data_IF_433398958854
#
_entry.id   IF_433398958854
#
_cell.length_a   1.000
_cell.length_b   1.000
_cell.length_c   1.000
_cell.angle_alpha   90.00
_cell.angle_beta   90.00
_cell.angle_gamma   90.00
#
_symmetry.space_group_name_H-M   'P 1'
#
loop_
_entity.id
_entity.type
_entity.pdbx_description
1 polymer ?
#
# COMPACT_ATOMS: atom_id res chain seq x y z
N UNK A 1 12.86 -11.59 3.95
CA UNK A 1 13.62 -10.53 4.35
C UNK A 1 12.38 -9.33 4.53
N UNK A 2 12.02 -8.97 5.46
CA UNK A 2 10.83 -7.93 5.63
C UNK A 2 12.02 -6.97 5.41
N UNK A 3 11.76 -5.73 4.62
CA UNK A 3 11.83 -4.59 4.76
C UNK A 3 11.12 -3.52 4.95
N UNK A 4 11.76 -2.72 5.85
CA UNK A 4 10.98 -1.96 6.70
C UNK A 4 10.81 -0.31 5.76
N UNK A 5 10.40 0.42 5.67
CA UNK A 5 10.12 1.81 5.19
C UNK A 5 10.36 2.11 6.90
N UNK A 6 11.25 3.01 6.95
CA UNK A 6 11.21 4.38 8.19
C UNK A 6 10.52 5.07 7.37
N UNK A 7 9.61 5.98 8.44
CA UNK A 7 9.31 7.12 8.38
C UNK A 7 10.00 7.95 8.83
N UNK A 8 10.37 9.09 9.23
CA UNK A 8 11.56 10.32 9.63
C UNK A 8 10.66 10.50 10.91
N UNK A 9 11.22 10.34 11.89
CA UNK A 9 10.64 11.22 13.54
C UNK A 9 11.74 12.26 14.14
N UNK A 10 11.10 13.26 13.97
CA UNK A 10 11.82 14.46 14.59
C UNK A 10 12.74 14.27 15.84
N UNK A 11 13.49 14.24 16.41
CA UNK A 11 14.32 14.07 17.52
C UNK A 11 13.51 15.30 18.61
N UNK A 12 13.21 14.63 19.59
CA UNK A 12 12.68 15.44 20.88
C UNK A 12 11.45 15.23 21.56
N UNK A 13 10.67 13.76 21.25
CA UNK A 13 9.68 13.10 22.00
C UNK A 13 10.43 12.05 22.62
N UNK A 14 9.20 11.99 23.93
CA UNK A 14 10.17 10.49 24.77
C UNK A 14 10.02 9.26 23.52
N UNK A 15 10.90 8.13 23.89
CA UNK A 15 10.72 7.67 23.45
C UNK A 15 9.47 6.37 23.11
N UNK A 16 8.79 6.86 22.22
CA UNK A 16 7.76 5.90 22.11
C UNK A 16 7.85 4.29 22.18
N UNK A 17 8.25 3.48 22.70
CA UNK A 17 8.11 2.05 22.72
C UNK A 17 7.63 1.67 20.89
N UNK A 18 9.06 0.78 20.38
CA UNK A 18 8.99 0.72 18.85
C UNK A 18 7.47 0.05 18.72
N UNK A 19 6.71 0.43 18.37
CA UNK A 19 5.40 0.51 17.85
C UNK A 19 5.17 -1.14 17.08
N UNK A 20 6.15 -1.13 16.17
CA UNK A 20 5.99 -2.30 15.11
C UNK A 20 6.82 -3.55 15.88
N UNK A 21 7.27 -3.54 16.90
CA UNK A 21 7.90 -4.65 18.04
C UNK A 21 6.83 -5.72 18.28
N UNK A 22 5.14 -5.19 18.55
CA UNK A 22 4.65 -5.70 19.61
C UNK A 22 3.34 -6.14 18.80
N UNK A 23 3.25 -4.85 17.54
CA UNK A 23 1.67 -4.69 16.97
C UNK A 23 1.64 -6.03 15.76
N UNK A 24 0.27 -5.91 16.06
CA UNK A 24 -0.41 -6.55 14.51
C UNK A 24 -0.58 -6.61 13.96
N UNK A 25 -0.26 -7.16 12.76
CA UNK A 25 -0.76 -6.16 11.23
C UNK A 25 -1.40 -6.82 10.49
N UNK A 26 -2.44 -6.36 9.70
CA UNK A 26 -3.28 -7.08 8.91
C UNK A 26 -3.19 -6.65 7.80
N UNK A 27 -2.85 -8.06 6.69
CA UNK A 27 -2.68 -7.75 5.09
C UNK A 27 -3.19 -7.61 4.52
N UNK A 28 -3.79 -6.63 3.46
CA UNK A 28 -4.68 -6.57 2.58
C UNK A 28 -4.07 -6.47 1.58
N UNK A 29 -4.69 -7.39 0.69
CA UNK A 29 -4.66 -7.40 -1.03
C UNK A 29 -5.77 -6.16 -1.21
N UNK A 30 -5.06 -5.28 -2.18
CA UNK A 30 -6.48 -3.84 -2.31
C UNK A 30 -7.57 -4.97 -3.79
N UNK A 31 -6.89 -5.70 -4.76
CA UNK A 31 -7.49 -6.35 -5.95
C UNK A 31 -8.98 -6.84 -5.30
N UNK A 32 -8.43 -7.96 -3.90
CA UNK A 32 -9.66 -8.82 -4.17
C UNK A 32 -10.23 -8.22 -2.98
N UNK A 33 -10.10 -6.97 -1.71
CA UNK A 33 -11.01 -7.29 -0.79
C UNK A 33 -12.56 -6.78 -1.15
N UNK A 34 -12.24 -5.55 -1.10
CA UNK A 34 -13.43 -4.81 -1.41
C UNK A 34 -13.65 -3.61 -2.52
N UNK A 35 -14.91 -4.19 -3.73
CA UNK A 35 -15.33 -3.73 -4.85
C UNK A 35 -16.18 -2.58 -4.19
N UNK A 36 -15.97 -1.02 -4.73
CA UNK A 36 -16.60 -0.27 -4.69
C UNK A 36 -17.49 0.34 -5.53
N UNK A 37 -16.90 0.33 -6.80
CA UNK A 37 -17.74 0.33 -7.99
C UNK A 37 -18.46 -0.46 -9.19
N UNK A 38 -18.12 -1.51 -8.56
CA UNK A 38 -18.37 -3.34 -9.17
C UNK A 38 -18.42 -3.01 -10.50
N UNK A 39 -16.93 -2.86 -10.89
CA UNK A 39 -15.74 -3.07 -12.22
C UNK A 39 -15.06 -4.65 -11.22
N UNK A 40 -15.49 -5.22 -10.68
CA UNK A 40 -15.01 -6.64 -10.29
C UNK A 40 -13.61 -6.73 -9.47
N UNK A 41 -12.90 -5.57 -9.28
CA UNK A 41 -11.63 -5.39 -8.48
C UNK A 41 -11.66 -4.67 -7.56
N UNK A 42 -11.24 -4.75 -5.89
CA UNK A 42 -11.13 -4.37 -5.04
C UNK A 42 -10.45 -2.50 -5.24
N UNK A 43 -10.52 -1.65 -4.44
CA UNK A 43 -10.33 -0.63 -4.30
C UNK A 43 -10.22 0.18 -2.99
N UNK A 44 -9.42 1.43 -3.33
CA UNK A 44 -9.11 2.05 -1.76
C UNK A 44 -10.41 2.65 -1.15
N UNK A 45 -11.65 3.05 -1.85
CA UNK A 45 -12.71 3.16 -1.16
C UNK A 45 -13.43 2.22 -1.17
N UNK A 46 -13.52 0.96 -1.10
CA UNK A 46 -13.94 -0.37 -0.62
C UNK A 46 -13.57 -0.96 0.71
N UNK A 47 -11.65 -0.50 0.03
CA UNK A 47 -10.84 -0.82 2.18
C UNK A 47 -11.00 0.49 2.90
N UNK A 48 -11.13 1.75 2.31
CA UNK A 48 -11.96 2.82 3.37
C UNK A 48 -12.60 2.45 4.11
N UNK A 49 -13.77 2.07 3.59
CA UNK A 49 -15.30 1.84 4.34
C UNK A 49 -16.19 0.87 3.03
N UNK A 50 -16.34 -0.33 3.56
CA UNK A 50 -15.99 -1.25 4.79
C UNK A 50 -15.24 -1.70 5.61
N UNK A 51 -14.81 -1.56 4.34
CA UNK A 51 -13.03 -2.86 4.84
C UNK A 51 -12.25 -2.17 6.21
N UNK A 52 -11.95 -0.99 6.19
CA UNK A 52 -11.71 -1.00 7.67
C UNK A 52 -12.10 -0.95 8.86
N UNK A 53 -13.74 -0.55 8.39
CA UNK A 53 -14.80 -0.98 9.30
C UNK A 53 -14.73 -2.93 10.06
N UNK A 54 -14.74 -3.49 8.96
CA UNK A 54 -14.50 -4.62 9.30
C UNK A 54 -12.96 -5.26 10.08
N UNK A 55 -11.51 -4.44 9.73
CA UNK A 55 -10.55 -4.78 10.42
C UNK A 55 -10.76 -4.36 12.00
N UNK A 56 -11.45 -2.83 12.18
CA UNK A 56 -11.35 -2.25 13.66
C UNK A 56 -12.55 -3.91 14.48
N UNK A 57 -13.58 -3.87 13.60
CA UNK A 57 -14.36 -4.97 14.63
C UNK A 57 -13.78 -6.27 14.91
N UNK A 58 -12.68 -6.42 14.73
CA UNK A 58 -11.50 -7.91 14.90
C UNK A 58 -11.10 -7.77 16.23
N UNK A 59 -10.90 -6.59 16.57
CA UNK A 59 -10.02 -5.74 17.34
C UNK A 59 -8.48 -6.33 18.21
N UNK A 60 -7.75 -5.54 18.81
CA UNK A 60 -6.27 -6.33 18.41
C UNK A 60 -5.20 -5.79 17.31
N UNK A 61 -6.01 -5.90 15.82
CA UNK A 61 -5.23 -4.87 15.10
C UNK A 61 -4.77 -3.16 15.05
N UNK A 62 -3.00 -3.08 14.79
CA UNK A 62 -2.35 -2.25 15.22
C UNK A 62 -2.41 -1.42 13.67
N UNK A 63 -1.88 -2.51 12.98
CA UNK A 63 -1.40 -1.61 11.43
C UNK A 63 -2.20 -2.31 10.47
N UNK A 64 -2.87 -1.99 9.10
CA UNK A 64 -2.54 -2.29 8.37
C UNK A 64 -1.48 -2.48 6.99
N UNK A 65 -1.55 -3.79 6.20
CA UNK A 65 -0.07 -3.63 5.42
C UNK A 65 -0.64 -3.98 3.93
N UNK A 66 -0.61 -3.20 2.69
CA UNK A 66 -1.51 -2.96 1.66
C UNK A 66 -0.15 -3.57 0.47
N UNK A 67 -0.19 -4.79 -0.10
CA UNK A 67 0.28 -5.08 -1.07
C UNK A 67 0.33 -3.75 -2.36
N UNK A 68 1.84 -4.64 -2.97
CA UNK A 68 1.86 -2.84 -3.83
C UNK A 68 0.63 -2.68 -4.85
N UNK A 69 0.86 -0.80 -4.67
CA UNK A 69 -0.96 -0.70 -4.97
C UNK A 69 0.20 0.55 -5.87
N UNK A 70 1.24 0.53 -6.29
CA UNK A 70 2.24 1.70 -7.37
C UNK A 70 1.84 1.30 -9.26
N UNK A 71 1.49 1.90 -9.88
CA UNK A 71 1.03 1.09 -11.25
C UNK A 71 1.96 0.11 -11.71
N UNK A 72 1.35 -1.03 -12.30
CA UNK A 72 2.07 -2.31 -12.62
C UNK A 72 0.76 -2.68 -13.79
N UNK A 73 1.31 -3.46 -14.79
CA UNK A 73 0.38 -4.20 -15.66
C UNK A 73 -0.76 -5.63 -14.84
N UNK A 74 0.08 -5.82 -13.41
CA UNK A 74 -0.74 -7.11 -12.91
C UNK A 74 -0.41 -8.07 -13.47
N UNK A 75 0.93 -8.11 -13.88
CA UNK A 75 1.31 -10.00 -14.17
C UNK A 75 1.71 -10.24 -13.54
N UNK A 76 2.11 -10.26 -12.55
CA UNK A 76 2.88 -10.47 -10.93
C UNK A 76 2.20 -9.81 -9.63
N UNK A 77 0.59 -9.47 -9.77
CA UNK A 77 -0.34 -9.37 -8.60
C UNK A 77 0.34 -7.80 -8.14
N UNK A 78 0.98 -7.13 -8.90
CA UNK A 78 1.66 -5.71 -8.89
C UNK A 78 2.76 -5.64 -8.26
N UNK A 79 3.36 -6.60 -8.12
CA UNK A 79 4.82 -6.71 -7.87
C UNK A 79 5.73 -6.36 -9.19
N UNK A 80 5.09 -6.30 -9.80
CA UNK A 80 5.66 -5.96 -11.11
C UNK A 80 5.63 -4.30 -11.87
N UNK A 81 5.68 -3.35 -11.08
CA UNK A 81 5.99 -2.07 -10.62
C UNK A 81 6.39 -1.46 -11.75
N UNK A 82 5.80 -0.98 -12.87
CA UNK A 82 5.83 -0.14 -13.89
C UNK A 82 6.53 1.48 -13.45
N UNK A 83 5.81 2.18 -12.22
CA UNK A 83 5.91 3.39 -11.91
C UNK A 83 6.14 3.38 -10.46
N UNK A 84 6.97 3.93 -9.86
CA UNK A 84 7.08 3.94 -8.64
C UNK A 84 6.50 5.36 -8.07
N UNK A 85 5.94 6.48 -9.20
CA UNK A 85 5.37 7.33 -8.51
C UNK A 85 3.97 7.82 -8.84
N UNK A 86 3.33 6.51 -9.21
CA UNK A 86 1.68 6.78 -9.75
C UNK A 86 1.29 5.89 -8.89
N UNK A 87 0.43 5.71 -8.59
CA UNK A 87 -0.91 4.97 -8.20
C UNK A 87 -1.25 4.17 -9.55
N UNK A 88 -1.50 2.66 -9.28
CA UNK A 88 -2.51 1.77 -10.07
C UNK A 88 -3.90 2.24 -10.02
N UNK A 89 -4.19 3.27 -11.14
CA UNK A 89 -5.63 3.31 -11.59
C UNK A 89 -6.83 2.22 -11.21
N UNK A 90 -6.47 1.22 -11.39
CA UNK A 90 -7.21 0.27 -10.83
C UNK A 90 -7.55 0.30 -9.53
N UNK A 91 -6.97 0.85 -8.35
CA UNK A 91 -7.52 0.84 -6.87
C UNK A 91 -7.81 2.39 -6.90
N UNK A 92 -8.08 3.33 -7.31
CA UNK A 92 -8.78 4.74 -7.27
C UNK A 92 -7.52 5.38 -7.86
N UNK A 93 -7.46 6.78 -7.45
CA UNK A 93 -7.04 8.05 -7.55
C UNK A 93 -6.03 8.14 -5.77
N UNK A 94 -5.63 9.38 -5.92
CA UNK A 94 -4.58 10.09 -4.83
C UNK A 94 -6.04 10.53 -4.07
N UNK A 95 -6.81 11.21 -4.09
CA UNK A 95 -7.78 11.57 -3.20
C UNK A 95 -8.64 10.47 -2.37
N UNK A 96 -8.59 9.34 -3.08
CA UNK A 96 -8.82 7.68 -3.12
C UNK A 96 -8.09 7.60 -1.83
N UNK A 97 -7.08 7.32 -1.92
CA UNK A 97 -5.94 6.79 -1.09
C UNK A 97 -5.79 7.55 0.15
N UNK A 98 -5.91 8.97 -0.07
CA UNK A 98 -5.79 9.99 1.15
C UNK A 98 -7.20 9.92 1.92
N UNK A 99 -8.18 9.76 1.26
CA UNK A 99 -9.11 9.20 2.25
C UNK A 99 -9.59 8.17 3.51
N UNK A 100 -8.56 7.02 2.43
CA UNK A 100 -8.30 5.66 3.04
C UNK A 100 -7.16 6.46 4.05
N UNK A 101 -6.19 6.71 4.23
CA UNK A 101 -4.92 7.32 4.87
C UNK A 101 -5.98 8.58 6.32
N UNK A 102 -6.77 9.05 6.19
CA UNK A 102 -7.70 9.82 7.38
C UNK A 102 -8.35 8.93 7.94
N UNK A 103 -9.27 7.63 7.01
CA UNK A 103 -9.67 6.66 8.15
C UNK A 103 -8.96 6.02 8.84
N UNK A 104 -7.90 5.21 8.33
CA UNK A 104 -6.85 4.66 9.05
C UNK A 104 -6.31 5.51 10.26
N UNK A 105 -6.22 6.51 10.49
CA UNK A 105 -5.57 7.64 11.39
C UNK A 105 -6.80 7.67 12.21
N UNK A 106 -7.97 8.14 11.45
CA UNK A 106 -9.53 8.23 12.57
C UNK A 106 -9.15 7.02 13.37
N UNK A 107 -9.14 5.77 13.05
CA UNK A 107 -9.35 4.19 13.75
C UNK A 107 -8.01 4.18 14.26
N UNK A 108 -6.97 5.08 14.21
CA UNK A 108 -5.83 4.47 15.41
C UNK A 108 -5.11 3.46 14.34
N UNK A 109 -5.11 3.09 13.20
CA UNK A 109 -4.59 2.34 12.72
C UNK A 109 -3.02 3.07 11.78
N UNK A 110 -2.44 1.84 11.84
CA UNK A 110 -1.12 2.97 11.14
C UNK A 110 -1.34 1.94 9.21
N UNK A 111 -0.69 2.50 8.39
CA UNK A 111 -0.21 1.67 7.49
C UNK A 111 0.80 1.68 6.58
N UNK A 112 1.12 0.35 6.60
CA UNK A 112 2.78 -0.03 6.22
C UNK A 112 2.04 -0.44 4.52
N UNK A 113 3.15 0.61 3.84
CA UNK A 113 2.97 0.08 2.45
C UNK A 113 4.01 -0.83 1.84
N UNK A 114 3.87 -1.70 0.99
CA UNK A 114 4.79 -2.75 0.18
C UNK A 114 5.83 -1.62 -0.59
N UNK A 115 6.95 -2.44 -0.64
CA UNK A 115 7.90 -1.49 -1.54
C UNK A 115 8.87 -2.75 -1.98
N UNK A 116 8.74 -3.04 -3.06
CA UNK A 116 9.47 -3.53 -4.77
C UNK A 116 10.84 -3.17 -5.25
N UNK A 117 12.07 -2.74 -4.09
CA UNK A 117 13.08 -2.65 -4.23
C UNK A 117 13.98 -3.61 -5.93
N UNK A 118 13.86 -4.68 -5.84
CA UNK A 118 14.95 -6.10 -6.05
C UNK A 118 14.73 -6.03 -7.71
N UNK A 119 13.70 -5.56 -7.92
CA UNK A 119 13.41 -5.67 -9.64
C UNK A 119 12.46 -4.44 -10.30
N UNK A 120 11.77 -3.96 -11.59
CA UNK A 120 11.07 -3.57 -11.76
C UNK A 120 10.50 -4.31 -13.08
N UNK A 121 9.43 -3.81 -13.56
CA UNK A 121 8.48 -4.35 -14.47
C UNK A 121 9.47 -4.50 -16.08
N UNK A 122 8.84 -4.92 -17.13
CA UNK A 122 9.75 -5.04 -17.79
C UNK A 122 8.97 -3.53 -19.19
N UNK A 123 7.72 -3.28 -18.28
CA UNK A 123 7.03 -2.06 -18.97
C UNK A 123 8.50 -0.99 -18.29
N UNK A 124 8.34 -0.69 -17.25
CA UNK A 124 9.28 0.16 -16.49
C UNK A 124 10.23 0.86 -17.24
N UNK A 125 10.26 2.45 -17.30
CA UNK A 125 10.76 2.99 -18.22
C UNK A 125 12.40 2.69 -18.26
N UNK A 126 13.04 2.12 -17.02
CA UNK A 126 14.56 2.22 -16.82
C UNK A 126 14.82 1.05 -17.90
N UNK A 127 13.42 -0.60 -17.84
CA UNK A 127 13.89 -1.45 -18.09
C UNK A 127 13.84 -1.67 -19.90
N UNK A 128 13.19 -0.28 -20.66
CA UNK A 128 12.98 -0.16 -21.54
C UNK A 128 13.91 0.59 -22.16
N UNK A 129 14.25 2.07 -21.54
CA UNK A 129 16.07 2.25 -21.98
C UNK A 129 17.25 1.32 -21.92
N UNK A 130 17.12 0.17 -20.88
CA UNK A 130 17.99 -0.71 -20.88
C UNK A 130 18.17 -1.28 -21.97
N UNK A 131 16.66 -1.85 -22.36
CA UNK A 131 16.72 -3.06 -23.71
C UNK A 131 17.40 -2.04 -25.11
N UNK A 132 16.36 -0.58 -24.94
CA UNK A 132 17.38 0.22 -26.23
C UNK A 132 18.34 1.07 -26.48
N UNK A 133 18.98 0.00 -25.65
CA UNK A 133 20.88 0.20 -25.11
C UNK A 133 20.90 2.43 -24.62
N UNK A 134 19.58 2.58 -24.42
CA UNK A 134 20.10 4.27 -23.81
C UNK A 134 20.29 4.03 -22.92
N UNK A 135 21.37 4.91 -22.56
CA UNK A 135 22.07 5.48 -21.18
C UNK A 135 21.43 6.35 -20.82
#
# INVERSE_FOLDING_TARGET
MFIFIFIWIKPGQAEEEEWWKTASVYQIYPYSLFDSDSDGFGDFRGISSPGLGHIGSLGGVDAIWLTPIFQSPMKDFGYDVSDYLELNPIFGDWDDFQALLEEAKFRGLKVILDFVPNHTSDQHQWFLKSVAGSR
#
